data_IF_063609306537
#
_entry.id   IF_063609306537
#
_cell.length_a   1.000
_cell.length_b   1.000
_cell.length_c   1.000
_cell.angle_alpha   90.00
_cell.angle_beta   90.00
_cell.angle_gamma   90.00
#
_symmetry.space_group_name_H-M   'P 1'
#
loop_
_entity.id
_entity.type
_entity.pdbx_description
1 polymer ?
#
# COMPACT_ATOMS: atom_id res chain seq x y z
N UNK A 1 -31.10 -19.12 17.59
CA UNK A 1 -30.46 -18.97 16.03
C UNK A 1 -29.77 -17.22 16.53
N UNK A 2 -28.60 -17.09 15.62
CA UNK A 2 -27.80 -16.11 16.25
C UNK A 2 -27.81 -15.20 15.25
N UNK A 3 -28.66 -14.03 15.24
CA UNK A 3 -29.10 -12.81 14.41
C UNK A 3 -27.69 -11.87 14.27
N UNK A 4 -27.40 -12.02 13.00
CA UNK A 4 -26.27 -11.45 12.23
C UNK A 4 -26.66 -10.18 12.40
N UNK A 5 -26.36 -9.47 13.75
CA UNK A 5 -26.38 -8.16 13.32
C UNK A 5 -24.86 -6.88 13.87
N UNK A 6 -24.23 -7.80 14.26
CA UNK A 6 -22.63 -7.22 15.01
C UNK A 6 -22.01 -6.96 13.18
N UNK A 7 -22.51 -7.08 12.20
CA UNK A 7 -21.55 -7.01 11.02
C UNK A 7 -22.31 -5.14 10.67
N UNK A 8 -22.83 -4.65 10.90
CA UNK A 8 -23.45 -3.10 10.72
C UNK A 8 -23.27 -2.67 11.71
N UNK A 9 -21.79 -2.68 12.27
CA UNK A 9 -21.48 -1.30 13.18
C UNK A 9 -20.37 -0.73 11.93
N UNK A 10 -21.44 0.47 11.40
CA UNK A 10 -20.90 1.80 11.17
C UNK A 10 -19.62 2.21 12.45
N UNK A 11 -18.50 2.06 11.74
CA UNK A 11 -17.28 1.62 12.73
C UNK A 11 -17.34 2.48 14.16
N UNK A 12 -16.86 1.89 15.31
CA UNK A 12 -17.22 2.51 16.33
C UNK A 12 -16.63 4.26 16.55
N UNK A 13 -15.33 3.88 15.50
CA UNK A 13 -14.47 4.81 14.96
C UNK A 13 -15.01 6.29 14.47
N UNK A 14 -15.91 5.89 13.22
CA UNK A 14 -16.54 7.01 12.85
C UNK A 14 -17.72 7.32 13.96
N UNK A 15 -18.33 6.85 14.89
CA UNK A 15 -18.99 7.75 16.08
C UNK A 15 -17.66 8.11 16.55
N UNK A 16 -16.58 7.94 16.96
CA UNK A 16 -15.28 8.85 17.75
C UNK A 16 -14.72 9.57 17.04
N UNK A 17 -14.49 9.81 16.07
CA UNK A 17 -14.85 10.96 15.66
C UNK A 17 -15.63 12.14 15.48
N UNK A 18 -16.98 11.63 15.08
CA UNK A 18 -18.30 12.72 15.04
C UNK A 18 -18.04 12.80 16.42
N UNK A 19 -18.01 12.32 17.61
CA UNK A 19 -17.88 12.89 19.12
C UNK A 19 -16.56 13.61 18.81
N UNK A 20 -15.62 13.49 18.82
CA UNK A 20 -14.43 14.01 19.03
C UNK A 20 -14.57 16.10 18.95
N UNK A 21 -14.91 15.43 17.02
CA UNK A 21 -15.52 16.91 16.32
C UNK A 21 -16.26 18.06 17.23
N UNK A 22 -17.26 16.99 17.42
CA UNK A 22 -18.30 17.94 18.13
C UNK A 22 -18.05 18.46 19.42
N UNK A 23 -16.94 17.77 20.21
CA UNK A 23 -16.66 18.17 21.57
C UNK A 23 -15.82 19.40 21.41
N UNK A 24 -14.68 19.18 20.45
CA UNK A 24 -13.83 20.59 20.16
C UNK A 24 -14.54 21.38 20.07
N UNK A 25 -15.78 21.48 19.01
CA UNK A 25 -16.41 22.57 18.95
C UNK A 25 -17.13 23.64 19.82
N UNK A 26 -17.54 22.67 21.17
CA UNK A 26 -17.67 23.35 21.82
C UNK A 26 -16.82 24.03 22.85
N UNK A 27 -15.32 24.21 22.69
CA UNK A 27 -14.31 24.56 23.53
C UNK A 27 -14.45 24.05 24.68
N UNK A 28 -14.86 23.13 25.00
CA UNK A 28 -14.81 22.72 26.62
C UNK A 28 -12.95 21.59 26.47
N UNK A 29 -12.67 22.22 26.96
CA UNK A 29 -10.98 21.87 26.82
C UNK A 29 -10.73 20.92 27.62
N UNK A 30 -11.54 20.89 29.03
CA UNK A 30 -11.26 19.99 30.12
C UNK A 30 -12.09 18.32 30.24
N UNK A 31 -13.12 18.60 29.18
CA UNK A 31 -14.11 17.48 28.30
C UNK A 31 -13.14 16.89 27.33
N UNK A 32 -12.46 17.57 26.19
CA UNK A 32 -11.74 16.64 25.33
C UNK A 32 -10.59 16.54 26.23
N UNK A 33 -10.22 16.91 27.52
CA UNK A 33 -9.07 16.40 27.99
C UNK A 33 -9.50 14.84 29.07
N UNK A 34 -10.52 15.18 29.19
CA UNK A 34 -11.13 13.72 30.10
C UNK A 34 -11.07 12.60 28.91
N UNK A 35 -11.46 12.83 27.50
CA UNK A 35 -11.53 11.87 26.57
C UNK A 35 -10.53 11.40 25.92
N UNK A 36 -9.46 12.51 26.17
CA UNK A 36 -8.06 12.45 25.56
C UNK A 36 -7.31 11.87 26.69
N UNK A 37 -7.51 11.80 27.88
CA UNK A 37 -6.82 11.71 29.18
C UNK A 37 -7.07 10.38 29.94
N UNK A 38 -8.06 9.37 29.53
CA UNK A 38 -8.17 8.11 29.77
C UNK A 38 -7.87 6.96 29.08
N UNK A 39 -6.92 6.44 29.25
CA UNK A 39 -6.79 5.02 28.22
C UNK A 39 -7.57 4.28 28.17
N UNK A 40 -8.11 4.44 27.38
CA UNK A 40 -9.33 3.92 26.78
C UNK A 40 -9.19 2.45 26.14
N UNK A 41 -8.94 1.47 27.01
CA UNK A 41 -8.12 0.07 26.46
C UNK A 41 -10.05 -0.65 26.91
N UNK A 42 -10.58 -0.60 28.34
CA UNK A 42 -11.94 -1.03 28.28
C UNK A 42 -12.73 0.39 28.80
N UNK A 43 -13.84 0.45 28.04
CA UNK A 43 -15.29 1.18 29.10
C UNK A 43 -16.29 0.10 29.01
N UNK A 44 -16.80 0.49 30.09
CA UNK A 44 -18.25 -0.35 29.99
C UNK A 44 -19.40 0.74 29.60
N UNK A 45 -20.16 -0.31 28.69
CA UNK A 45 -21.79 0.71 28.05
C UNK A 45 -21.86 1.77 28.98
N UNK A 46 -22.17 1.58 30.07
CA UNK A 46 -22.54 2.80 30.76
C UNK A 46 -21.39 4.01 30.98
N UNK A 47 -20.11 3.81 31.07
CA UNK A 47 -19.37 4.92 30.78
C UNK A 47 -19.46 5.27 29.53
N UNK A 48 -19.41 4.51 28.50
CA UNK A 48 -19.56 5.10 27.29
C UNK A 48 -20.81 6.29 26.99
N UNK A 49 -22.05 5.06 26.98
CA UNK A 49 -23.22 6.18 27.28
C UNK A 49 -23.50 7.76 28.24
N UNK A 50 -22.28 7.56 29.47
CA UNK A 50 -22.21 8.77 30.18
C UNK A 50 -21.26 9.72 29.41
N UNK A 51 -20.15 9.31 28.56
CA UNK A 51 -19.26 10.30 27.96
C UNK A 51 -20.45 11.26 26.37
N UNK A 52 -21.30 10.18 25.98
CA UNK A 52 -22.17 11.07 24.69
C UNK A 52 -22.84 11.27 25.18
N UNK A 53 -23.58 11.35 27.04
CA UNK A 53 -24.48 12.34 27.48
C UNK A 53 -23.82 13.76 27.69
N UNK A 54 -22.73 13.71 28.06
CA UNK A 54 -21.66 14.75 28.48
C UNK A 54 -21.32 15.78 27.06
N UNK A 55 -21.20 14.88 26.35
CA UNK A 55 -20.57 15.68 24.78
C UNK A 55 -21.99 16.33 24.57
N UNK A 56 -23.26 15.87 23.99
CA UNK A 56 -24.48 16.35 24.19
C UNK A 56 -24.67 17.23 24.84
N UNK A 57 -24.60 17.23 26.03
CA UNK A 57 -25.03 18.42 26.86
C UNK A 57 -23.70 19.52 26.87
N UNK A 58 -22.55 19.50 26.49
CA UNK A 58 -21.72 20.53 26.04
C UNK A 58 -21.74 21.12 24.81
N UNK A 59 -22.42 20.75 24.00
CA UNK A 59 -22.90 20.64 23.09
C UNK A 59 -24.03 22.08 22.90
N UNK A 60 -25.25 21.40 23.62
CA UNK A 60 -26.34 22.12 23.93
C UNK A 60 -26.08 23.12 24.70
N UNK A 61 -24.69 23.52 25.84
CA UNK A 61 -24.69 24.34 26.34
C UNK A 61 -23.99 25.48 25.54
N UNK A 62 -23.64 25.37 24.29
CA UNK A 62 -22.85 26.36 23.23
C UNK A 62 -23.67 27.38 23.30
N UNK A 63 -23.61 28.72 23.37
CA UNK A 63 -24.30 30.18 23.35
C UNK A 63 -23.94 30.41 21.99
N UNK A 64 -24.76 30.02 21.09
CA UNK A 64 -24.95 29.75 19.89
C UNK A 64 -25.17 31.43 19.20
N UNK A 65 -25.59 32.54 20.07
CA UNK A 65 -25.80 33.59 20.35
C UNK A 65 -24.32 34.61 19.95
N UNK A 66 -23.92 33.88 21.28
CA UNK A 66 -22.10 34.39 21.17
C UNK A 66 -21.21 33.75 19.87
N UNK A 67 -21.57 32.92 19.48
CA UNK A 67 -20.60 32.34 18.20
C UNK A 67 -21.03 33.21 17.01
N UNK A 68 -22.58 33.68 16.70
CA UNK A 68 -23.34 34.18 15.68
C UNK A 68 -22.54 36.09 15.94
N UNK A 69 -22.43 36.58 16.82
CA UNK A 69 -21.53 37.77 17.42
C UNK A 69 -20.03 37.56 17.04
N UNK A 70 -19.13 36.84 17.38
CA UNK A 70 -18.07 36.65 17.26
C UNK A 70 -17.82 36.55 15.60
N UNK A 71 -18.64 35.77 14.64
CA UNK A 71 -18.51 35.60 13.39
C UNK A 71 -18.88 37.05 12.91
N UNK A 72 -20.08 37.84 13.03
CA UNK A 72 -19.98 39.24 12.66
C UNK A 72 -19.44 40.09 13.12
N UNK A 73 -18.83 40.06 13.86
CA UNK A 73 -17.39 41.00 14.62
C UNK A 73 -16.18 40.53 13.45
N UNK A 74 -16.09 38.79 13.16
CA UNK A 74 -14.98 39.08 12.50
C UNK A 74 -15.50 39.41 10.68
N UNK A 75 -17.16 39.03 10.48
CA UNK A 75 -16.89 40.07 8.54
C UNK A 75 -16.92 41.02 8.97
N UNK A 76 -16.42 41.58 10.25
CA UNK A 76 -16.67 43.12 9.66
C UNK A 76 -15.14 43.93 9.69
N UNK A 77 -14.00 42.66 10.36
CA UNK A 77 -12.72 42.69 10.15
C UNK A 77 -12.11 43.47 8.47
N UNK A 78 -10.98 44.22 8.78
CA UNK A 78 -10.66 44.81 7.05
C UNK A 78 -10.03 43.95 5.79
N UNK A 79 -9.84 42.79 6.47
CA UNK A 79 -9.35 41.83 5.51
C UNK A 79 -10.95 40.80 5.32
N UNK A 80 -11.57 40.54 6.07
CA UNK A 80 -12.97 39.96 5.49
C UNK A 80 -13.85 41.07 4.72
N UNK A 81 -13.87 42.59 5.30
CA UNK A 81 -15.25 43.47 4.69
C UNK A 81 -14.27 43.72 3.10
N UNK A 82 -13.35 43.58 2.64
CA UNK A 82 -12.97 44.32 1.46
C UNK A 82 -13.71 42.90 0.41
N UNK A 83 -13.44 41.61 0.73
CA UNK A 83 -13.67 40.30 0.16
C UNK A 83 -15.37 40.24 0.39
N UNK A 84 -16.39 40.67 1.01
CA UNK A 84 -17.54 40.11 0.97
C UNK A 84 -18.43 40.83 0.72
N UNK A 85 -19.66 41.30 -0.21
CA UNK A 85 -20.82 42.20 -0.39
C UNK A 85 -21.59 41.78 1.16
N UNK A 86 -21.96 42.72 1.24
CA UNK A 86 -23.09 43.35 2.25
C UNK A 86 -24.10 41.63 2.64
N UNK A 87 -24.73 41.27 1.21
CA UNK A 87 -25.24 40.03 0.95
C UNK A 87 -24.65 38.67 1.34
N UNK A 88 -23.49 38.98 0.82
CA UNK A 88 -23.02 37.10 1.65
C UNK A 88 -22.86 37.31 2.73
N UNK A 89 -22.40 38.90 3.66
CA UNK A 89 -22.15 38.69 5.02
C UNK A 89 -23.31 37.97 5.52
N UNK A 90 -24.19 38.63 5.28
CA UNK A 90 -25.77 38.41 5.75
C UNK A 90 -26.23 37.18 5.32
N UNK A 91 -25.88 36.32 4.43
CA UNK A 91 -26.41 35.09 3.85
C UNK A 91 -25.58 34.03 4.90
N UNK A 92 -24.35 34.29 5.53
CA UNK A 92 -23.27 33.51 5.87
C UNK A 92 -24.05 33.66 7.45
N UNK A 93 -24.41 34.87 8.13
CA UNK A 93 -25.04 35.34 9.95
C UNK A 93 -26.50 34.61 8.82
N UNK A 94 -27.17 34.42 8.40
CA UNK A 94 -28.35 33.73 8.24
C UNK A 94 -28.32 32.02 8.01
N UNK A 95 -27.52 31.50 7.65
CA UNK A 95 -27.25 30.77 7.61
C UNK A 95 -26.47 29.73 8.89
N UNK A 96 -25.54 30.13 9.86
CA UNK A 96 -25.08 30.33 11.04
C UNK A 96 -26.11 30.01 11.95
N UNK A 97 -27.22 31.62 11.82
CA UNK A 97 -28.17 31.54 12.95
C UNK A 97 -29.41 30.54 12.76
N UNK A 98 -29.32 29.98 11.33
CA UNK A 98 -30.21 28.55 11.03
C UNK A 98 -29.73 27.25 11.69
N UNK A 99 -28.71 26.72 12.28
CA UNK A 99 -28.15 25.83 12.95
C UNK A 99 -28.98 25.79 14.19
N UNK A 100 -29.78 24.62 14.28
CA UNK A 100 -30.25 24.65 15.73
C UNK A 100 -29.15 22.92 16.39
N UNK A 101 -29.00 23.13 17.46
CA UNK A 101 -28.42 22.12 18.16
C UNK A 101 -28.64 21.26 18.56
N UNK A 102 -29.92 20.94 18.18
CA UNK A 102 -30.66 19.52 17.92
C UNK A 102 -30.07 19.39 16.55
N UNK A 103 -30.12 19.79 15.53
CA UNK A 103 -29.56 19.24 14.02
C UNK A 103 -28.27 18.54 13.94
N UNK A 104 -27.45 19.10 15.20
CA UNK A 104 -26.11 18.65 15.16
C UNK A 104 -25.89 17.22 16.39
N UNK A 105 -27.28 17.08 17.52
CA UNK A 105 -27.16 16.33 18.64
C UNK A 105 -27.69 14.63 17.86
N UNK A 106 -28.50 14.77 16.62
CA UNK A 106 -29.51 14.23 16.20
C UNK A 106 -28.47 12.50 15.88
N UNK A 107 -27.36 12.38 15.94
CA UNK A 107 -26.72 11.16 15.78
C UNK A 107 -26.59 10.52 17.02
N UNK A 108 -27.01 11.51 18.34
CA UNK A 108 -26.24 10.97 19.68
C UNK A 108 -27.64 9.88 20.02
N UNK A 109 -28.90 10.10 19.64
CA UNK A 109 -29.93 9.43 19.64
C UNK A 109 -29.87 8.13 19.00
N UNK A 110 -29.22 8.40 18.04
CA UNK A 110 -29.47 6.67 17.55
C UNK A 110 -28.35 5.87 17.92
N UNK A 111 -27.09 6.46 18.94
CA UNK A 111 -26.05 5.96 19.84
C UNK A 111 -26.81 5.40 20.74
N UNK A 112 -27.37 6.13 21.77
CA UNK A 112 -28.46 5.74 22.42
C UNK A 112 -28.97 4.52 22.69
N UNK A 113 -29.81 4.96 21.28
CA UNK A 113 -30.68 3.18 21.18
C UNK A 113 -30.38 2.50 20.55
N UNK A 114 -29.00 2.28 19.66
CA UNK A 114 -28.31 1.21 19.48
C UNK A 114 -27.72 0.07 20.53
N UNK A 115 -27.20 1.09 21.70
CA UNK A 115 -26.61 0.62 23.27
C UNK A 115 -27.73 0.37 24.04
N UNK A 116 -28.88 0.86 24.05
CA UNK A 116 -30.03 0.62 25.20
C UNK A 116 -30.18 -0.62 25.71
N UNK A 117 -29.87 -1.62 25.03
CA UNK A 117 -30.49 -3.07 25.27
C UNK A 117 -29.02 -3.23 25.87
N UNK A 118 -27.79 -3.35 26.16
CA UNK A 118 -26.36 -3.92 26.54
C UNK A 118 -26.24 -3.71 28.23
N UNK A 119 -27.02 -4.70 28.77
CA UNK A 119 -27.22 -4.34 30.60
C UNK A 119 -25.22 -5.16 31.04
N UNK A 120 -24.91 -5.72 30.19
CA UNK A 120 -23.63 -5.89 30.66
C UNK A 120 -22.30 -6.27 29.96
N UNK A 121 -21.74 -5.42 29.76
CA UNK A 121 -20.65 -5.84 28.76
C UNK A 121 -19.10 -4.85 29.14
N UNK A 122 -17.70 -5.28 28.75
CA UNK A 122 -16.71 -4.84 28.50
C UNK A 122 -16.59 -4.45 27.11
N UNK A 123 -16.77 -2.87 26.60
CA UNK A 123 -16.40 -2.73 25.17
C UNK A 123 -14.60 -2.71 24.88
N UNK A 124 -14.07 -3.69 24.56
CA UNK A 124 -12.63 -3.47 24.32
C UNK A 124 -12.68 -2.96 23.12
N UNK A 125 -12.11 -1.50 22.88
CA UNK A 125 -11.86 -0.62 22.21
C UNK A 125 -9.94 -1.40 21.91
N UNK A 126 -10.60 -2.23 20.14
CA UNK A 126 -8.87 -2.34 20.18
C UNK A 126 -8.22 -1.03 19.94
N UNK A 127 -7.00 -1.28 20.61
CA UNK A 127 -6.28 -0.26 20.26
C UNK A 127 -5.34 -0.36 19.50
N UNK A 128 -5.68 0.07 18.06
CA UNK A 128 -5.53 -0.16 16.87
C UNK A 128 -5.65 0.71 15.54
N UNK A 129 -6.25 2.02 15.79
CA UNK A 129 -6.13 2.83 15.05
C UNK A 129 -7.04 5.03 15.72
N UNK A 130 -5.53 4.92 16.89
CA UNK A 130 -5.35 6.20 16.71
C UNK A 130 -4.31 7.58 15.89
N UNK A 131 -5.55 7.90 14.99
CA UNK A 131 -4.89 8.49 13.96
C UNK A 131 -3.84 9.81 14.83
N UNK A 132 -2.72 9.66 14.57
CA UNK A 132 -1.63 10.34 14.84
C UNK A 132 -0.58 9.52 15.47
N UNK A 133 -0.39 8.30 16.10
CA UNK A 133 0.23 7.51 16.17
C UNK A 133 1.61 7.00 14.86
N UNK A 134 2.66 7.63 14.70
CA UNK A 134 3.55 7.68 12.81
C UNK A 134 3.55 5.89 13.33
N UNK A 135 3.18 4.84 13.79
CA UNK A 135 3.61 3.79 13.71
C UNK A 135 2.81 2.63 14.12
N UNK A 136 1.75 2.27 13.31
CA UNK A 136 1.05 1.39 13.22
C UNK A 136 1.65 0.01 14.02
N UNK A 137 1.70 -0.92 14.69
CA UNK A 137 3.02 -2.15 15.11
C UNK A 137 1.59 -3.25 15.31
N UNK A 138 1.55 -4.13 14.59
CA UNK A 138 1.04 -5.45 14.43
C UNK A 138 1.45 -6.23 15.83
N UNK A 139 0.79 -7.63 15.72
CA UNK A 139 0.84 -8.51 16.96
C UNK A 139 1.51 -9.45 16.46
N UNK A 140 1.39 -10.31 17.50
CA UNK A 140 1.77 -12.08 17.21
C UNK A 140 0.47 -12.76 16.44
N UNK A 141 -0.41 -11.80 16.56
CA UNK A 141 -1.55 -13.02 15.41
C UNK A 141 -2.04 -11.97 14.15
N UNK A 142 -2.86 -12.75 13.75
CA UNK A 142 -3.23 -12.02 12.43
C UNK A 142 -4.27 -11.18 12.47
N UNK A 143 -3.31 -9.58 11.97
CA UNK A 143 -3.98 -8.53 12.21
C UNK A 143 -4.34 -7.66 10.95
N UNK A 144 -5.25 -6.64 10.57
CA UNK A 144 -5.71 -6.24 9.74
C UNK A 144 -5.56 -4.52 9.67
N UNK A 145 -4.68 -3.98 9.40
CA UNK A 145 -4.35 -2.57 9.70
C UNK A 145 -4.34 -1.97 8.26
N UNK A 146 -4.96 -0.63 8.56
CA UNK A 146 -4.80 0.35 7.75
C UNK A 146 -4.08 2.03 7.60
N UNK A 147 -3.27 2.14 6.53
CA UNK A 147 -2.59 3.09 7.01
C UNK A 147 -3.40 4.51 7.05
N UNK A 148 -2.26 5.53 7.89
CA UNK A 148 -2.71 6.78 7.79
C UNK A 148 -2.96 7.39 6.66
N UNK A 149 -3.14 9.29 6.45
CA UNK A 149 -2.39 9.70 5.73
C UNK A 149 -0.97 10.74 5.89
N UNK A 150 -0.33 10.62 4.98
CA UNK A 150 0.97 10.81 4.72
C UNK A 150 2.00 9.53 4.97
N UNK A 151 3.12 9.38 4.82
CA UNK A 151 3.94 8.48 5.03
C UNK A 151 4.01 7.37 6.30
N UNK A 152 4.35 6.37 6.54
CA UNK A 152 3.79 5.29 7.81
C UNK A 152 4.92 4.52 7.71
N UNK A 153 5.61 4.48 8.89
CA UNK A 153 6.46 2.88 9.51
C UNK A 153 5.87 1.56 10.45
N UNK A 154 5.02 0.90 9.87
CA UNK A 154 4.64 -0.13 9.89
C UNK A 154 5.44 -2.16 10.17
N UNK A 155 4.98 -2.19 11.33
CA UNK A 155 5.87 -3.57 11.40
C UNK A 155 4.41 -4.75 11.79
N UNK A 156 4.08 -5.23 10.82
CA UNK A 156 2.47 -6.62 11.36
C UNK A 156 2.85 -7.54 12.38
N UNK A 157 4.15 -8.09 12.57
CA UNK A 157 5.33 -8.78 13.01
C UNK A 157 4.90 -10.18 12.92
N UNK A 158 3.68 -10.49 13.50
CA UNK A 158 4.05 -12.01 13.58
C UNK A 158 2.18 -12.59 13.31
N UNK A 159 1.72 -13.42 12.27
CA UNK A 159 0.62 -13.57 11.99
C UNK A 159 0.44 -13.79 10.26
N UNK A 160 -0.69 -13.84 10.05
CA UNK A 160 -1.09 -13.93 8.41
C UNK A 160 -1.87 -12.46 8.45
N UNK A 161 -0.86 -11.35 8.18
CA UNK A 161 -1.48 -10.08 8.44
C UNK A 161 -1.99 -9.53 6.95
N UNK A 162 -2.83 -8.57 7.34
CA UNK A 162 -3.38 -7.65 6.40
C UNK A 162 -3.02 -6.58 6.12
N UNK A 163 -1.94 -5.62 5.51
CA UNK A 163 -2.06 -3.88 5.41
C UNK A 163 -2.60 -3.68 4.11
N UNK A 164 -3.22 -2.25 4.11
CA UNK A 164 -3.86 -1.85 3.07
C UNK A 164 -3.69 -0.05 3.49
N UNK A 165 -2.90 0.64 2.41
CA UNK A 165 -2.75 1.85 2.56
C UNK A 165 -4.22 2.91 2.74
N UNK A 166 -3.64 4.08 3.15
CA UNK A 166 -5.07 4.76 3.73
C UNK A 166 -5.63 5.62 2.30
N UNK A 167 -7.10 5.57 2.41
CA UNK A 167 -7.62 6.10 1.18
C UNK A 167 -7.15 7.83 1.10
N UNK A 168 -7.22 7.87 -0.78
CA UNK A 168 -6.31 9.01 -0.93
C UNK A 168 -5.12 9.27 -0.35
N UNK A 169 -3.79 8.29 0.05
CA UNK A 169 -3.06 8.92 0.61
C UNK A 169 -2.03 8.72 -0.54
N UNK A 170 -0.73 9.63 -0.18
CA UNK A 170 0.29 9.64 -1.33
C UNK A 170 1.68 9.85 -0.47
N UNK A 171 1.43 9.43 0.55
CA UNK A 171 2.78 9.16 1.26
C UNK A 171 3.95 8.36 0.89
N UNK A 172 4.90 8.02 1.53
CA UNK A 172 5.83 7.27 0.96
C UNK A 172 5.89 6.51 2.13
N UNK A 173 5.36 4.90 2.11
CA UNK A 173 5.16 4.36 3.46
C UNK A 173 6.16 3.16 3.67
N UNK A 174 6.64 2.49 4.68
CA UNK A 174 7.72 1.50 5.15
C UNK A 174 7.58 0.58 5.31
N UNK A 175 6.34 -0.78 5.00
CA UNK A 175 6.09 -1.54 5.21
C UNK A 175 6.65 -3.06 5.54
N UNK A 176 6.55 -3.34 7.12
CA UNK A 176 7.53 -5.02 7.26
C UNK A 176 6.51 -5.89 7.75
N UNK A 177 6.00 -6.75 7.37
CA UNK A 177 4.71 -7.96 6.94
C UNK A 177 5.43 -8.72 8.63
N UNK A 178 6.32 -9.63 8.17
CA UNK A 178 7.43 -10.11 9.38
C UNK A 178 7.38 -10.99 8.95
N UNK A 179 6.23 -12.66 9.75
CA UNK A 179 6.53 -13.55 10.32
C UNK A 179 4.88 -14.10 9.92
N UNK A 180 5.04 -15.04 8.73
CA UNK A 180 3.46 -15.53 8.48
C UNK A 180 2.78 -15.08 6.95
N UNK A 181 1.63 -14.94 6.73
CA UNK A 181 1.57 -15.08 4.72
C UNK A 181 0.93 -14.17 5.12
N UNK A 182 1.64 -12.80 4.24
CA UNK A 182 1.44 -10.95 4.40
C UNK A 182 0.70 -11.08 3.78
N UNK A 183 -0.59 -10.15 3.57
CA UNK A 183 -0.96 -9.07 2.51
C UNK A 183 -0.69 -8.02 2.37
N UNK A 184 0.06 -7.17 1.81
CA UNK A 184 0.39 -5.67 1.63
C UNK A 184 0.31 -4.86 0.41
N UNK A 185 -0.11 -3.76 0.73
CA UNK A 185 -0.98 -2.73 -0.63
C UNK A 185 -0.49 -1.34 0.00
N UNK A 186 0.59 -0.66 -0.66
CA UNK A 186 1.13 0.34 -0.63
C UNK A 186 0.50 1.54 -0.65
N UNK A 187 -0.37 1.30 -1.59
CA UNK A 187 -1.30 2.28 -2.27
C UNK A 187 -0.76 2.85 -3.14
N UNK A 188 -0.49 4.76 -3.29
CA UNK A 188 0.19 5.75 -3.75
C UNK A 188 1.07 6.22 -3.17
N UNK A 189 2.55 6.49 -3.45
CA UNK A 189 3.48 6.71 -2.44
C UNK A 189 4.99 5.99 -3.59
N UNK A 190 6.37 6.53 -2.80
CA UNK A 190 7.53 5.81 -3.43
C UNK A 190 7.44 4.97 -1.69
N UNK A 191 6.89 3.41 -2.32
CA UNK A 191 7.07 2.48 -1.13
C UNK A 191 8.16 1.53 -0.65
N UNK A 192 8.37 1.50 0.61
CA UNK A 192 9.28 0.35 0.92
C UNK A 192 8.53 -0.76 1.57
N UNK A 193 8.03 -1.90 0.97
CA UNK A 193 7.37 -3.27 1.46
C UNK A 193 8.42 -4.59 1.41
N UNK A 194 8.04 -4.97 2.49
CA UNK A 194 8.74 -6.33 3.00
C UNK A 194 7.85 -7.23 3.58
N UNK A 195 7.91 -8.39 2.96
CA UNK A 195 7.13 -9.76 3.82
C UNK A 195 7.72 -10.53 4.31
N UNK A 196 8.88 -10.72 4.45
CA UNK A 196 9.41 -11.66 5.31
C UNK A 196 9.58 -12.50 5.07
N UNK A 197 9.18 -13.72 6.00
CA UNK A 197 9.35 -15.01 6.57
C UNK A 197 7.44 -15.41 6.10
N UNK A 198 7.20 -16.07 5.08
CA UNK A 198 5.98 -16.95 4.79
C UNK A 198 5.84 -16.68 3.18
N UNK A 199 4.83 -16.67 3.22
CA UNK A 199 4.18 -16.81 1.28
C UNK A 199 3.38 -15.54 1.31
N UNK A 200 4.24 -14.49 0.66
CA UNK A 200 3.67 -12.82 1.08
C UNK A 200 2.83 -12.28 -0.15
N UNK A 201 2.06 -11.57 -0.28
CA UNK A 201 1.55 -11.26 -1.42
C UNK A 201 1.92 -9.41 -1.27
N UNK A 202 3.07 -8.67 -1.81
CA UNK A 202 3.30 -7.08 -1.82
C UNK A 202 2.53 -6.51 -3.75
N UNK A 203 2.02 -5.61 -3.28
CA UNK A 203 1.42 -4.45 -4.39
C UNK A 203 1.99 -3.34 -3.80
N UNK A 204 3.11 -2.57 -4.59
CA UNK A 204 3.55 -1.52 -4.60
C UNK A 204 2.06 -0.29 -4.88
N UNK A 205 1.99 -0.29 -6.29
CA UNK A 205 0.74 0.83 -6.38
C UNK A 205 0.98 1.68 -7.50
N UNK A 206 0.86 2.93 -7.25
CA UNK A 206 1.41 4.01 -7.66
C UNK A 206 2.67 4.32 -7.27
N UNK A 207 4.01 4.53 -8.23
CA UNK A 207 5.18 5.26 -7.68
C UNK A 207 5.73 4.84 -8.12
N UNK A 208 7.19 4.33 -6.87
CA UNK A 208 8.45 3.90 -6.95
C UNK A 208 8.94 3.18 -6.45
N UNK A 209 8.34 2.14 -6.19
CA UNK A 209 8.08 0.97 -5.35
C UNK A 209 9.56 0.38 -4.66
N UNK A 210 10.04 -0.23 -3.65
CA UNK A 210 11.06 -1.28 -3.36
C UNK A 210 10.25 -2.14 -2.73
N UNK A 211 10.15 -3.61 -3.29
CA UNK A 211 9.63 -4.54 -2.90
C UNK A 211 10.68 -5.91 -1.99
N UNK A 212 10.32 -6.32 -1.14
CA UNK A 212 11.13 -7.63 -0.91
C UNK A 212 10.47 -8.73 -0.65
N UNK A 213 10.48 -9.87 -1.17
CA UNK A 213 9.94 -10.88 -0.89
C UNK A 213 9.72 -11.89 0.67
N UNK A 214 10.86 -12.30 0.13
CA UNK A 214 11.44 -13.25 1.21
C UNK A 214 12.55 -14.36 1.36
N UNK A 215 12.08 -15.19 1.78
CA UNK A 215 12.76 -16.88 1.59
C UNK A 215 11.56 -17.98 1.46
N UNK A 216 10.04 -17.54 1.06
CA UNK A 216 9.48 -18.14 0.40
C UNK A 216 9.17 -18.17 -0.80
N UNK A 217 7.79 -19.07 -1.23
CA UNK A 217 7.45 -17.90 -2.98
C UNK A 217 6.47 -17.20 -2.34
N UNK A 218 7.05 -16.13 -3.11
CA UNK A 218 6.25 -14.62 -2.90
C UNK A 218 5.38 -14.18 -4.18
N UNK A 219 4.41 -13.12 -4.04
CA UNK A 219 4.02 -12.50 -5.69
C UNK A 219 4.00 -11.21 -5.11
N UNK A 220 4.70 -10.57 -6.33
CA UNK A 220 5.27 -8.99 -6.19
C UNK A 220 4.59 -8.19 -7.26
N UNK A 221 3.93 -7.46 -7.18
CA UNK A 221 3.35 -6.48 -8.17
C UNK A 221 3.49 -4.89 -7.97
N UNK A 222 4.64 -4.83 -8.77
CA UNK A 222 5.10 -3.42 -9.01
C UNK A 222 3.87 -2.21 -9.03
N UNK A 223 2.37 -2.63 -10.23
CA UNK A 223 1.70 -1.41 -10.91
C UNK A 223 2.07 -0.61 -11.42
N UNK A 224 2.44 0.18 -10.84
CA UNK A 224 2.82 1.89 -11.17
C UNK A 224 3.86 2.25 -11.35
N UNK A 225 4.83 2.62 -11.99
CA UNK A 225 6.02 3.25 -12.21
C UNK A 225 7.59 3.00 -12.23
N UNK A 226 8.28 3.31 -11.66
CA UNK A 226 10.00 2.39 -11.82
C UNK A 226 10.33 1.86 -10.46
N UNK A 227 9.73 0.54 -10.44
CA UNK A 227 9.95 -0.23 -9.31
C UNK A 227 10.70 -0.65 -8.92
N UNK A 228 11.50 -1.46 -8.40
CA UNK A 228 12.90 -2.30 -7.64
C UNK A 228 12.13 -3.48 -7.02
N UNK A 229 12.09 -4.60 -7.58
CA UNK A 229 11.46 -5.70 -6.69
C UNK A 229 12.20 -7.02 -6.20
N UNK A 230 12.66 -7.26 -5.18
CA UNK A 230 13.51 -8.65 -5.91
C UNK A 230 12.58 -10.03 -4.61
N UNK A 231 12.77 -10.79 -5.06
CA UNK A 231 11.83 -12.06 -4.97
C UNK A 231 12.74 -12.48 -3.58
N UNK A 232 14.15 -12.23 -3.64
CA UNK A 232 15.50 -13.36 -2.89
C UNK A 232 15.15 -14.59 -2.75
N UNK A 233 14.32 -15.32 -2.04
CA UNK A 233 14.98 -16.75 -1.92
C UNK A 233 13.27 -17.15 -1.89
N UNK A 234 12.62 -18.50 -2.87
CA UNK A 234 11.66 -18.60 -3.16
C UNK A 234 11.38 -19.31 -4.25
N UNK A 235 10.02 -19.82 -4.89
CA UNK A 235 9.65 -19.34 -6.72
C UNK A 235 8.86 -18.75 -6.64
N UNK A 236 9.15 -17.63 -6.93
CA UNK A 236 8.45 -16.10 -6.98
C UNK A 236 7.95 -15.99 -8.06
N UNK A 237 6.59 -14.98 -8.01
CA UNK A 237 5.92 -14.76 -8.85
C UNK A 237 6.19 -12.73 -9.04
N UNK A 238 7.12 -12.12 -9.83
CA UNK A 238 7.68 -10.92 -10.16
C UNK A 238 6.80 -9.84 -11.27
N UNK A 239 5.98 -9.24 -11.16
CA UNK A 239 5.47 -8.69 -12.16
C UNK A 239 5.64 -6.87 -11.84
N UNK A 240 6.38 -6.31 -12.76
CA UNK A 240 7.03 -4.92 -12.63
C UNK A 240 5.69 -3.90 -13.07
N UNK A 241 4.93 -4.48 -14.07
CA UNK A 241 3.85 -3.68 -14.62
C UNK A 241 3.95 -2.25 -15.22
N UNK A 242 3.61 -1.19 -15.14
CA UNK A 242 4.22 0.24 -16.22
C UNK A 242 5.04 1.12 -15.33
N UNK A 243 6.42 1.14 -16.73
CA UNK A 243 7.29 2.50 -16.12
C UNK A 243 8.76 1.32 -16.44
N UNK A 244 9.92 2.12 -15.65
CA UNK A 244 11.41 1.10 -16.10
C UNK A 244 11.47 0.25 -15.25
N UNK A 245 11.29 -0.80 -14.96
CA UNK A 245 11.50 -1.93 -13.40
C UNK A 245 12.88 -2.10 -13.59
N UNK A 246 12.94 -2.64 -12.13
CA UNK A 246 14.68 -3.65 -12.04
C UNK A 246 13.86 -4.72 -10.96
N UNK A 247 13.80 -6.03 -11.97
CA UNK A 247 13.25 -7.19 -11.40
C UNK A 247 14.25 -8.16 -10.84
N UNK A 248 14.49 -8.56 -9.57
CA UNK A 248 14.87 -9.77 -9.56
C UNK A 248 14.74 -10.92 -8.53
N UNK A 249 14.22 -12.09 -9.44
CA UNK A 249 14.54 -13.16 -9.50
C UNK A 249 14.93 -13.20 -7.42
N UNK A 250 16.64 -13.83 -7.41
CA UNK A 250 16.94 -14.74 -6.26
C UNK A 250 17.19 -15.91 -6.56
N UNK A 251 17.04 -16.76 -5.54
CA UNK A 251 17.26 -18.13 -5.45
C UNK A 251 16.05 -18.92 -5.97
N UNK A 252 15.69 -19.64 -6.37
CA UNK A 252 15.09 -20.70 -7.24
C UNK A 252 14.53 -20.61 -8.66
N UNK A 253 13.12 -20.75 -8.73
CA UNK A 253 12.15 -20.91 -9.85
C UNK A 253 11.22 -20.03 -9.94
N UNK A 254 12.05 -19.12 -10.58
CA UNK A 254 11.37 -17.45 -10.30
C UNK A 254 10.46 -17.31 -12.02
N UNK A 255 9.16 -16.37 -11.90
CA UNK A 255 8.44 -16.07 -12.88
C UNK A 255 8.51 -14.53 -13.41
N UNK A 256 9.36 -14.32 -13.87
CA UNK A 256 9.58 -12.74 -13.74
C UNK A 256 8.94 -11.91 -15.15
N UNK A 257 7.79 -10.86 -14.90
CA UNK A 257 7.77 -10.04 -16.13
C UNK A 257 7.73 -8.68 -15.51
N UNK A 258 8.21 -8.16 -16.57
CA UNK A 258 8.65 -6.76 -17.06
C UNK A 258 7.88 -6.09 -17.03
N UNK A 259 6.64 -6.16 -17.93
CA UNK A 259 5.61 -5.14 -18.47
C UNK A 259 5.64 -4.47 -19.78
N UNK A 260 4.99 -2.86 -19.46
CA UNK A 260 5.50 -1.76 -20.22
C UNK A 260 6.59 -1.13 -19.52
N UNK A 261 7.65 -1.06 -20.59
CA UNK A 261 8.43 0.27 -20.74
C UNK A 261 10.28 -0.68 -20.86
N UNK A 262 11.32 0.15 -20.27
CA UNK A 262 12.64 -0.63 -20.74
C UNK A 262 13.10 -0.93 -18.76
N UNK A 263 12.62 -2.46 -18.83
CA UNK A 263 13.06 -3.32 -17.91
C UNK A 263 14.31 -4.09 -17.44
N UNK A 264 14.62 -4.58 -16.57
CA UNK A 264 16.04 -4.91 -16.35
C UNK A 264 15.37 -6.02 -15.65
N UNK A 265 15.74 -7.81 -15.91
CA UNK A 265 15.36 -8.46 -15.58
C UNK A 265 16.36 -9.42 -15.30
N UNK A 266 16.79 -10.02 -14.09
CA UNK A 266 17.47 -10.60 -13.65
C UNK A 266 17.12 -12.05 -12.55
N UNK A 267 16.40 -13.14 -13.48
CA UNK A 267 16.47 -14.48 -12.76
C UNK A 267 17.00 -14.50 -11.39
N UNK A 268 18.11 -15.26 -11.32
CA UNK A 268 19.20 -15.12 -10.21
C UNK A 268 19.62 -16.69 -10.33
N UNK A 269 19.60 -17.38 -9.62
CA UNK A 269 20.13 -18.66 -9.66
C UNK A 269 19.03 -19.70 -9.56
N UNK A 270 18.61 -20.30 -10.57
CA UNK A 270 17.86 -21.53 -10.66
C UNK A 270 17.33 -21.84 -12.19
N UNK A 271 15.81 -22.08 -11.89
CA UNK A 271 15.46 -22.57 -13.50
C UNK A 271 14.26 -21.21 -13.79
N UNK A 272 14.31 -19.50 -14.24
CA UNK A 272 13.54 -18.64 -13.94
C UNK A 272 12.70 -18.84 -15.73
N UNK A 273 11.61 -18.75 -15.34
CA UNK A 273 11.16 -18.12 -16.99
C UNK A 273 10.57 -16.65 -16.63
N UNK A 274 11.60 -15.58 -18.09
CA UNK A 274 11.51 -13.96 -18.04
C UNK A 274 10.63 -13.89 -19.04
N UNK A 275 9.99 -12.46 -19.00
CA UNK A 275 8.79 -12.17 -20.11
C UNK A 275 9.64 -10.26 -20.14
N UNK A 276 10.53 -9.89 -20.67
CA UNK A 276 10.14 -8.58 -21.04
C UNK A 276 8.98 -7.86 -20.81
N UNK A 277 8.71 -7.99 -22.40
CA UNK A 277 7.11 -7.32 -22.21
C UNK A 277 7.01 -6.20 -23.63
N UNK A 278 6.72 -5.33 -23.26
CA UNK A 278 6.68 -3.83 -24.80
C UNK A 278 8.17 -3.24 -24.32
N UNK A 279 8.32 -2.96 -25.35
CA UNK A 279 9.67 -1.73 -25.30
C UNK A 279 10.84 -2.59 -25.17
N UNK A 280 12.47 -1.68 -25.16
CA UNK A 280 13.44 -2.58 -25.40
C UNK A 280 13.78 -3.37 -24.11
N UNK A 281 13.45 -4.24 -23.84
CA UNK A 281 14.32 -5.07 -22.17
C UNK A 281 15.34 -5.50 -22.18
N UNK A 282 16.00 -5.65 -20.72
CA UNK A 282 17.26 -6.43 -20.50
C UNK A 282 17.09 -7.53 -19.73
N UNK A 283 17.62 -8.47 -19.93
CA UNK A 283 17.77 -9.93 -19.57
C UNK A 283 19.04 -9.99 -18.97
N UNK A 284 19.42 -10.18 -18.09
CA UNK A 284 21.08 -10.41 -17.23
C UNK A 284 21.51 -11.42 -16.90
N UNK A 285 22.21 -12.01 -17.41
CA UNK A 285 22.78 -13.40 -16.77
C UNK A 285 24.43 -13.01 -16.36
N UNK A 286 24.34 -13.58 -15.07
CA UNK A 286 25.69 -13.70 -14.19
C UNK A 286 25.56 -15.09 -13.27
N UNK A 287 26.99 -15.52 -12.60
CA UNK A 287 27.13 -16.68 -12.00
C UNK A 287 26.07 -17.87 -12.38
N UNK A 288 25.91 -18.83 -11.26
CA UNK A 288 24.91 -19.86 -11.98
C UNK A 288 23.94 -19.65 -12.26
N UNK A 289 23.40 -19.17 -13.21
CA UNK A 289 21.94 -18.60 -13.11
C UNK A 289 21.16 -20.18 -13.78
N UNK A 290 21.68 -21.03 -13.61
CA UNK A 290 20.62 -22.52 -14.51
C UNK A 290 20.20 -22.41 -15.60
N UNK A 291 19.06 -23.04 -15.92
CA UNK A 291 18.10 -23.08 -17.00
C UNK A 291 17.33 -22.80 -17.16
N UNK A 292 17.17 -21.62 -17.75
CA UNK A 292 16.17 -20.09 -17.93
C UNK A 292 15.79 -20.08 -19.46
N UNK A 293 14.52 -19.43 -19.35
CA UNK A 293 13.23 -18.98 -20.33
C UNK A 293 13.32 -18.23 -20.80
N UNK A 294 13.47 -17.54 -21.79
CA UNK A 294 12.83 -16.28 -22.29
C UNK A 294 11.58 -16.38 -23.21
N UNK A 295 10.56 -16.04 -23.40
CA UNK A 295 9.47 -15.90 -24.11
C UNK A 295 9.27 -14.36 -24.55
N UNK A 296 8.91 -14.35 -25.94
CA UNK A 296 8.10 -13.04 -26.55
C UNK A 296 9.76 -12.61 -26.98
N UNK A 297 11.05 -13.05 -27.36
CA UNK A 297 12.06 -12.56 -27.39
C UNK A 297 11.84 -11.66 -28.73
N UNK A 298 12.09 -10.40 -29.10
CA UNK A 298 12.46 -9.56 -29.91
C UNK A 298 13.38 -9.39 -30.63
N UNK A 299 13.85 -10.58 -31.21
CA UNK A 299 14.91 -10.33 -32.32
C UNK A 299 14.63 -9.08 -33.61
N UNK A 300 15.88 -8.28 -33.15
CA UNK A 300 15.52 -6.81 -34.67
C UNK A 300 14.62 -6.30 -34.31
N UNK A 301 13.49 -5.95 -33.69
CA UNK A 301 12.70 -4.99 -33.60
C UNK A 301 12.66 -4.44 -31.88
N UNK A 302 12.38 -3.31 -31.66
CA UNK A 302 12.44 -2.86 -30.21
C UNK A 302 13.35 -3.32 -29.76
N UNK A 303 14.73 -3.94 -29.75
CA UNK A 303 15.57 -4.62 -29.68
C UNK A 303 15.58 -4.94 -27.90
N UNK A 304 15.32 -6.27 -27.51
CA UNK A 304 15.89 -6.49 -26.22
C UNK A 304 17.16 -6.66 -26.65
N UNK A 305 17.89 -6.74 -25.30
CA UNK A 305 19.19 -7.35 -24.77
C UNK A 305 19.70 -8.54 -23.79
N UNK A 306 19.96 -9.02 -24.51
CA UNK A 306 20.54 -10.88 -23.75
C UNK A 306 22.08 -9.67 -23.09
N UNK A 307 22.53 -9.78 -21.65
CA UNK A 307 23.37 -9.01 -20.87
C UNK A 307 24.27 -10.19 -20.88
N UNK A 308 25.21 -10.79 -21.31
CA UNK A 308 26.33 -11.37 -20.76
C UNK A 308 27.75 -11.23 -20.67
N UNK A 309 27.84 -10.09 -19.49
CA UNK A 309 29.24 -9.40 -19.52
C UNK A 309 29.57 -10.37 -18.90
N UNK A 310 29.01 -10.38 -17.79
CA UNK A 310 29.55 -11.39 -16.44
C UNK A 310 29.25 -12.59 -16.93
N UNK A 311 29.28 -12.97 -17.76
CA UNK A 311 29.14 -14.98 -18.40
C UNK A 311 30.54 -15.35 -19.03
N UNK A 312 31.18 -15.48 -17.84
CA UNK A 312 32.76 -15.11 -18.60
C UNK A 312 33.25 -16.10 -19.51
N UNK A 313 32.57 -17.11 -19.79
CA UNK A 313 32.68 -18.45 -20.88
C UNK A 313 32.73 -17.91 -22.37
N UNK A 314 31.69 -16.94 -22.34
CA UNK A 314 31.19 -16.38 -23.79
C UNK A 314 32.20 -14.47 -24.00
N UNK A 315 32.68 -14.69 -24.71
CA UNK A 315 33.72 -13.19 -25.06
C UNK A 315 33.42 -12.19 -26.02
N UNK A 316 32.75 -13.38 -26.92
CA UNK A 316 31.86 -11.89 -27.98
C UNK A 316 30.84 -13.05 -29.20
N UNK A 317 30.31 -12.33 -29.84
CA UNK A 317 29.63 -12.83 -30.61
C UNK A 317 29.91 -13.78 -31.68
N UNK A 318 31.28 -13.34 -32.18
CA UNK A 318 31.71 -15.07 -32.68
C UNK A 318 31.98 -16.11 -31.88
N UNK A 319 32.07 -16.06 -31.08
CA UNK A 319 32.62 -17.32 -29.51
C UNK A 319 31.43 -17.40 -29.28
N UNK A 320 30.03 -17.28 -29.28
CA UNK A 320 28.37 -17.14 -28.89
C UNK A 320 28.02 -18.01 -29.98
N UNK A 321 28.43 -17.86 -31.18
CA UNK A 321 28.12 -18.39 -32.57
C UNK A 321 28.62 -19.64 -32.67
N UNK A 322 29.87 -19.69 -32.60
CA UNK A 322 31.00 -20.61 -32.83
C UNK A 322 30.32 -21.96 -31.69
N UNK A 323 30.71 -21.50 -30.21
CA UNK A 323 30.65 -22.82 -29.26
C UNK A 323 29.83 -22.79 -28.39
N UNK A 324 28.60 -21.51 -28.46
CA UNK A 324 28.06 -21.57 -27.11
C UNK A 324 26.11 -21.44 -27.53
N UNK A 325 26.00 -21.21 -28.90
CA UNK A 325 24.22 -21.04 -29.53
C UNK A 325 24.06 -22.12 -30.35
N UNK A 326 22.65 -22.99 -30.18
CA UNK A 326 22.62 -24.05 -31.04
C UNK A 326 21.24 -23.72 -31.39
N UNK A 327 20.79 -24.31 -31.95
CA UNK A 327 19.09 -24.36 -32.33
C UNK A 327 18.19 -26.12 -32.07
N UNK A 328 17.09 -25.88 -31.29
CA UNK A 328 16.67 -26.84 -30.97
C UNK A 328 14.85 -26.75 -31.08
N UNK A 329 14.57 -27.89 -32.29
CA UNK A 329 12.86 -26.98 -33.14
C UNK A 329 13.39 -25.36 -33.67
N UNK A 330 12.20 -24.77 -32.73
CA UNK A 330 11.98 -23.17 -32.98
C UNK A 330 12.92 -22.46 -31.61
N UNK A 331 13.50 -22.84 -30.81
CA UNK A 331 14.29 -22.30 -29.76
C UNK A 331 15.50 -22.09 -30.06
N UNK A 332 16.09 -20.89 -30.12
CA UNK A 332 17.34 -20.77 -29.58
C UNK A 332 18.07 -20.63 -28.53
N UNK A 333 19.04 -21.75 -28.37
CA UNK A 333 19.15 -22.17 -27.12
C UNK A 333 21.24 -21.45 -26.64
N UNK A 334 21.25 -20.42 -25.38
CA UNK A 334 22.72 -20.41 -25.32
C UNK A 334 23.33 -21.21 -24.10
N UNK A 335 24.55 -21.73 -24.03
CA UNK A 335 24.98 -22.90 -23.14
C UNK A 335 26.39 -22.14 -22.83
N UNK A 336 26.18 -21.64 -21.22
CA UNK A 336 27.38 -21.31 -20.47
C UNK A 336 28.70 -22.18 -20.70
N UNK A 337 28.62 -23.56 -20.73
CA UNK A 337 29.79 -24.52 -21.32
C UNK A 337 29.86 -24.86 -19.50
N UNK A 338 29.31 -24.34 -18.61
CA UNK A 338 29.84 -24.80 -17.35
C UNK A 338 27.94 -25.68 -16.83
N UNK A 339 26.87 -25.76 -17.15
CA UNK A 339 26.04 -26.32 -17.55
C UNK A 339 24.55 -25.29 -17.12
N UNK A 340 24.54 -24.39 -17.23
CA UNK A 340 23.50 -22.91 -17.58
C UNK A 340 23.17 -23.11 -18.94
N UNK A 341 21.74 -22.48 -19.41
CA UNK A 341 21.08 -22.55 -20.83
C UNK A 341 20.16 -21.15 -20.70
N UNK A 342 20.35 -20.56 -21.64
CA UNK A 342 19.15 -19.46 -21.71
C UNK A 342 18.50 -20.30 -23.09
N UNK A 343 17.26 -20.39 -22.98
CA UNK A 343 16.56 -20.81 -23.87
C UNK A 343 15.29 -19.64 -24.53
N UNK A 344 15.70 -19.32 -25.94
CA UNK A 344 14.64 -18.39 -26.37
C UNK A 344 13.47 -18.84 -27.09
N UNK A 345 12.72 -19.09 -26.38
CA UNK A 345 11.64 -19.64 -26.88
C UNK A 345 10.58 -19.14 -28.50
N UNK A 346 10.59 -19.57 -29.42
CA UNK A 346 10.29 -19.24 -30.89
C UNK A 346 11.15 -18.63 -31.68
N UNK A 347 12.09 -18.06 -30.79
CA UNK A 347 13.33 -17.33 -32.13
C UNK A 347 14.39 -18.17 -32.79
N UNK A 348 14.68 -18.05 -33.80
CA UNK A 348 15.62 -18.75 -34.73
C UNK A 348 16.90 -17.52 -34.31
N UNK A 349 18.01 -18.53 -34.32
CA UNK A 349 19.44 -18.20 -34.27
C UNK A 349 19.88 -17.21 -35.36
N UNK A 350 19.26 -17.35 -36.57
CA UNK A 350 19.73 -16.90 -38.01
C UNK A 350 19.15 -15.65 -37.71
N UNK A 351 18.27 -14.64 -36.77
CA UNK A 351 17.68 -13.72 -36.38
C UNK A 351 18.67 -13.32 -35.21
N UNK A 352 19.12 -13.41 -34.55
CA UNK A 352 20.20 -13.13 -33.57
C UNK A 352 21.29 -12.78 -33.86
N UNK A 353 22.12 -11.19 -33.88
CA UNK A 353 22.86 -10.48 -33.96
C UNK A 353 23.78 -9.53 -33.26
N UNK A 354 24.19 -8.91 -33.59
CA UNK A 354 25.18 -7.73 -32.35
C UNK A 354 24.38 -6.82 -32.02
N UNK A 355 23.21 -7.00 -31.98
CA UNK A 355 22.17 -5.87 -31.62
C UNK A 355 21.83 -6.33 -30.53
N UNK A 356 21.66 -7.52 -30.23
CA UNK A 356 21.00 -8.27 -29.15
C UNK A 356 21.52 -8.83 -27.91
N UNK A 357 22.84 -8.92 -28.43
CA UNK A 357 23.68 -8.96 -27.07
C UNK A 357 24.89 -7.93 -26.56
N UNK A 358 25.44 -8.20 -24.79
CA UNK A 358 26.15 -7.16 -24.41
C UNK A 358 27.41 -8.10 -23.94
N UNK A 359 28.26 -7.78 -24.40
CA UNK A 359 29.74 -8.50 -23.85
C UNK A 359 30.60 -7.61 -23.24
#
# INVERSE_FOLDING_TARGET
MPNAVLNDVLELEDWLEYIGGAVAYSGNTDLLAAFNASNVTQLTVGEFLAIIDAAEQAILAIDWQEIVSQVAALLETPIISEQLTAVEKQAILDAIAQIEPSDITDGFDLLRTEFAGIETGTLVVDALNIVGVETPVGTAANDVLTGTVGSDDVGLAAGDDVFVAGQGDLGNDTIRGGAGNDTINGGSGQDELFGGSGEDLLRGGWGSDLMKGGRQADVLNGAQGRDTIYGEGGADRLDGGSGNDRLVGGAGHDTILGGSGIDRLFGGSGNDSLVGGAQADYFIFRGNFGDDTIRGFAARSDAEKIDLRAVAAISDLTDLRGNHLSQDGNNAIIEDGLGNTITLLGVDIDDLGTGDFLF
#
